data_IF_780403885977
#
_entry.id   IF_780403885977
#
_cell.length_a   1.000
_cell.length_b   1.000
_cell.length_c   1.000
_cell.angle_alpha   90.00
_cell.angle_beta   90.00
_cell.angle_gamma   90.00
#
_symmetry.space_group_name_H-M   'P 1'
#
loop_
_entity.id
_entity.type
_entity.pdbx_description
1 polymer ?
#
# COMPACT_ATOMS: atom_id res chain seq x y z
N UNK A 1 -13.25 22.91 -13.56
CA UNK A 1 -11.82 21.71 -13.52
C UNK A 1 -12.03 20.66 -14.07
N UNK A 2 -11.76 20.00 -15.43
CA UNK A 2 -12.26 18.72 -15.43
C UNK A 2 -11.44 17.48 -15.23
N UNK A 3 -11.18 16.41 -14.60
CA UNK A 3 -10.90 15.69 -13.75
C UNK A 3 -10.89 14.11 -14.97
N UNK A 4 -11.54 14.55 -16.35
CA UNK A 4 -11.28 13.32 -17.32
C UNK A 4 -9.88 12.95 -17.59
N UNK A 5 -9.85 11.61 -17.84
CA UNK A 5 -8.61 11.13 -17.92
C UNK A 5 -8.22 9.55 -18.37
N UNK A 6 -7.10 9.05 -19.29
CA UNK A 6 -7.66 8.10 -18.94
C UNK A 6 -7.69 6.73 -17.72
N UNK A 7 -7.69 5.64 -17.54
CA UNK A 7 -7.62 4.66 -16.38
C UNK A 7 -6.22 4.15 -16.73
N UNK A 8 -5.63 4.79 -15.19
CA UNK A 8 -4.19 4.16 -15.46
C UNK A 8 -4.19 2.72 -15.15
N UNK A 9 -3.17 1.89 -15.60
CA UNK A 9 -3.05 0.49 -15.41
C UNK A 9 -3.04 -0.34 -13.82
N UNK A 10 -3.29 -1.39 -13.85
CA UNK A 10 -2.44 -2.07 -12.53
C UNK A 10 -1.26 -1.29 -12.38
N UNK A 11 -0.90 -0.88 -10.92
CA UNK A 11 0.51 -0.53 -11.07
C UNK A 11 1.74 -1.85 -11.27
N UNK A 12 1.17 -3.05 -10.52
CA UNK A 12 2.56 -3.91 -10.98
C UNK A 12 1.76 -5.12 -12.05
N UNK A 13 1.01 -4.47 -13.10
CA UNK A 13 1.13 -5.06 -14.56
C UNK A 13 2.25 -4.57 -15.40
N UNK A 14 3.05 -3.65 -15.13
CA UNK A 14 3.89 -2.33 -15.95
C UNK A 14 5.38 -3.02 -15.07
N UNK A 15 5.45 -4.07 -13.83
CA UNK A 15 6.48 -4.22 -13.15
C UNK A 15 6.78 -5.52 -13.81
N UNK A 16 8.17 -6.22 -13.27
CA UNK A 16 8.81 -7.53 -13.71
C UNK A 16 7.72 -8.59 -13.01
N UNK A 17 7.19 -9.64 -13.25
CA UNK A 17 6.34 -10.19 -12.69
C UNK A 17 6.78 -11.31 -12.05
N UNK A 18 5.98 -11.52 -10.57
CA UNK A 18 6.59 -12.88 -9.45
C UNK A 18 5.35 -13.50 -8.85
N UNK A 19 5.33 -14.18 -8.64
CA UNK A 19 4.62 -15.60 -8.04
C UNK A 19 3.14 -14.67 -6.94
N UNK A 20 2.39 -15.11 -6.89
CA UNK A 20 1.26 -14.72 -6.04
C UNK A 20 1.40 -14.89 -4.62
N UNK A 21 1.22 -15.11 -3.85
CA UNK A 21 0.74 -15.65 -2.50
C UNK A 21 -0.59 -14.84 -1.46
N UNK A 22 -0.99 -15.28 -0.71
CA UNK A 22 -2.60 -14.94 -0.26
C UNK A 22 -2.41 -13.46 0.71
N UNK A 23 -3.24 -13.04 0.74
CA UNK A 23 -3.23 -11.57 1.46
C UNK A 23 -4.75 -11.44 1.92
N UNK A 24 -5.37 -11.01 3.11
CA UNK A 24 -6.65 -11.00 3.36
C UNK A 24 -6.81 -10.05 3.96
N UNK A 25 -7.87 -9.17 4.39
CA UNK A 25 -8.37 -8.52 5.25
C UNK A 25 -10.03 -8.59 5.60
N UNK A 26 -9.83 -8.15 7.11
CA UNK A 26 -11.08 -8.04 7.65
C UNK A 26 -11.95 -7.05 7.38
N UNK A 27 -11.18 -5.80 6.65
CA UNK A 27 -11.20 -4.42 6.89
C UNK A 27 -11.41 -4.03 5.26
N UNK A 28 -11.57 -4.58 4.39
CA UNK A 28 -11.80 -4.25 2.95
C UNK A 28 -11.60 -5.86 2.29
N UNK A 29 -12.37 -5.29 1.30
CA UNK A 29 -12.66 -6.77 0.09
C UNK A 29 -11.85 -6.44 -1.14
N UNK A 30 -11.43 -7.02 -1.81
CA UNK A 30 -11.36 -6.54 -3.10
C UNK A 30 -12.22 -6.21 -4.16
N UNK A 31 -11.43 -5.27 -4.78
CA UNK A 31 -12.92 -4.58 -5.91
C UNK A 31 -13.87 -3.74 -5.07
N UNK A 32 -14.37 -4.14 -3.53
CA UNK A 32 -15.32 -3.13 -2.62
C UNK A 32 -14.93 -1.55 -2.22
N UNK A 33 -15.92 -1.11 -2.02
CA UNK A 33 -15.48 0.53 -1.68
C UNK A 33 -14.97 0.43 0.11
N UNK A 34 -14.10 1.41 0.38
CA UNK A 34 -13.47 1.14 1.50
C UNK A 34 -14.76 2.04 2.40
N UNK A 35 -14.25 1.54 3.86
CA UNK A 35 -15.09 2.47 5.19
C UNK A 35 -14.41 3.36 5.66
N UNK A 36 -15.32 4.50 5.89
CA UNK A 36 -15.06 5.63 6.73
C UNK A 36 -13.45 5.63 7.60
N UNK A 37 -13.39 4.60 8.35
CA UNK A 37 -12.38 4.24 9.04
C UNK A 37 -11.10 4.29 8.62
N UNK A 38 -10.53 3.95 7.06
CA UNK A 38 -9.84 3.94 6.68
C UNK A 38 -9.74 5.21 5.37
N UNK A 39 -10.49 6.00 5.50
CA UNK A 39 -10.71 7.14 4.75
C UNK A 39 -9.82 8.13 4.95
N UNK A 40 -9.21 9.43 4.83
CA UNK A 40 -8.09 10.13 5.25
C UNK A 40 -9.23 11.22 6.50
N UNK A 41 -8.92 12.08 7.09
CA UNK A 41 -9.26 12.76 8.19
C UNK A 41 -9.52 14.10 7.31
N UNK A 42 -9.07 14.79 6.09
CA UNK A 42 -9.72 15.88 5.51
C UNK A 42 -11.05 15.53 4.38
N UNK A 43 -11.47 14.72 3.95
CA UNK A 43 -12.75 14.28 3.71
C UNK A 43 -13.62 13.42 4.94
N UNK A 44 -13.39 13.18 6.20
CA UNK A 44 -14.66 12.83 7.07
C UNK A 44 -13.97 11.60 7.78
N UNK A 45 -12.73 11.06 7.20
CA UNK A 45 -12.79 9.68 7.63
C UNK A 45 -11.99 9.70 8.77
N UNK A 46 -11.61 8.48 9.47
CA UNK A 46 -10.80 8.17 10.61
C UNK A 46 -8.87 7.91 10.46
N UNK A 47 -8.57 7.79 9.28
CA UNK A 47 -7.23 7.73 8.46
C UNK A 47 -6.72 6.65 9.61
N UNK A 48 -7.51 5.34 9.86
CA UNK A 48 -6.82 4.10 10.44
C UNK A 48 -6.37 3.15 8.82
N UNK A 49 -5.01 3.05 8.92
CA UNK A 49 -4.95 1.84 8.55
C UNK A 49 -5.63 0.18 8.45
N UNK A 50 -5.73 -0.47 7.06
CA UNK A 50 -6.70 -1.58 7.16
C UNK A 50 -5.84 -2.66 7.95
N UNK A 51 -6.87 -3.72 8.57
CA UNK A 51 -6.37 -4.63 9.35
C UNK A 51 -5.49 -5.20 7.67
N UNK A 52 -4.40 -6.35 7.63
CA UNK A 52 -4.10 -6.84 6.90
C UNK A 52 -3.35 -8.58 7.84
N UNK A 53 -3.55 -9.84 6.79
CA UNK A 53 -2.96 -10.88 7.26
C UNK A 53 -2.51 -11.80 5.71
N UNK A 54 -1.26 -12.40 5.95
CA UNK A 54 -0.73 -13.08 4.76
C UNK A 54 -0.71 -14.83 5.31
N UNK A 55 -0.56 -15.06 3.67
CA UNK A 55 -0.08 -16.55 3.71
C UNK A 55 0.48 -17.26 2.70
N UNK A 56 1.22 -18.32 3.08
CA UNK A 56 1.29 -19.03 1.46
C UNK A 56 2.86 -18.47 0.71
N UNK A 57 3.06 -17.31 1.27
CA UNK A 57 4.58 -16.80 0.69
C UNK A 57 5.88 -17.81 0.81
N UNK A 58 6.72 -17.60 -0.49
CA UNK A 58 8.11 -18.49 -0.32
C UNK A 58 8.85 -18.74 0.83
N UNK A 59 9.12 -19.80 1.03
CA UNK A 59 10.00 -20.41 1.89
C UNK A 59 11.45 -19.99 2.04
N UNK A 60 11.87 -18.87 1.03
CA UNK A 60 12.88 -17.69 1.39
C UNK A 60 13.09 -17.27 1.58
N UNK A 61 11.48 -16.65 1.86
CA UNK A 61 11.30 -15.12 2.26
C UNK A 61 12.16 -15.12 3.80
N UNK A 62 12.63 -13.76 3.82
CA UNK A 62 13.25 -13.02 5.10
C UNK A 62 12.75 -11.98 5.43
N UNK A 63 11.87 -10.99 4.73
CA UNK A 63 11.04 -10.23 5.17
C UNK A 63 9.88 -9.88 4.80
N UNK A 64 8.89 -9.08 4.98
CA UNK A 64 7.77 -8.34 4.56
C UNK A 64 8.14 -6.43 4.21
N UNK A 65 7.41 -5.87 3.11
CA UNK A 65 7.22 -4.59 2.77
C UNK A 65 5.54 -4.38 2.32
N UNK A 66 5.02 -3.71 3.29
CA UNK A 66 3.51 -3.25 3.00
C UNK A 66 3.57 -1.41 1.91
N UNK A 67 2.85 -2.18 1.36
CA UNK A 67 2.61 -0.60 0.37
C UNK A 67 0.59 -0.37 0.07
N UNK A 68 0.65 0.95 0.15
CA UNK A 68 -0.39 1.43 -0.67
C UNK A 68 -0.30 2.64 -1.48
N UNK A 69 -0.96 2.28 -2.68
CA UNK A 69 -0.80 3.52 -3.97
C UNK A 69 -1.70 3.35 -4.69
N UNK A 70 -1.98 4.56 -4.77
CA UNK A 70 -3.22 5.18 -5.67
C UNK A 70 -2.68 5.33 -6.85
N UNK A 71 -2.88 4.55 -8.00
CA UNK A 71 -2.73 4.75 -9.31
C UNK A 71 -3.53 6.00 -9.93
N UNK A 72 -4.70 6.13 -9.41
CA UNK A 72 -5.80 6.82 -10.24
C UNK A 72 -5.66 8.30 -9.75
N UNK A 73 -4.94 8.93 -8.67
CA UNK A 73 -4.45 9.99 -8.70
C UNK A 73 -3.74 10.66 -9.76
N UNK A 74 -4.31 12.05 -10.01
CA UNK A 74 -4.31 12.80 -11.18
C UNK A 74 -2.99 13.52 -11.05
N UNK A 75 -1.94 12.79 -10.86
CA UNK A 75 -0.07 13.60 -10.22
C UNK A 75 0.27 13.38 -11.29
N UNK A 76 0.26 12.53 -12.03
CA UNK A 76 1.18 12.00 -13.14
C UNK A 76 1.97 10.64 -12.65
N UNK A 77 1.89 10.21 -11.81
CA UNK A 77 2.55 9.72 -10.61
C UNK A 77 2.07 8.88 -9.38
N UNK A 78 0.73 8.75 -9.69
CA UNK A 78 -0.36 8.15 -8.61
C UNK A 78 -0.14 8.91 -7.64
N UNK A 79 -0.16 8.37 -6.32
CA UNK A 79 -0.15 8.49 -4.65
C UNK A 79 0.02 7.76 -3.71
N UNK A 80 1.63 7.73 -3.44
CA UNK A 80 1.48 6.61 -2.69
C UNK A 80 1.19 7.28 -0.60
N UNK A 81 0.10 6.35 -0.23
CA UNK A 81 -0.43 6.29 1.17
C UNK A 81 0.32 5.94 2.19
N UNK A 82 1.06 4.58 1.77
CA UNK A 82 1.63 4.45 2.58
C UNK A 82 2.77 3.27 2.47
N UNK A 83 3.69 3.04 3.20
CA UNK A 83 5.52 2.54 2.66
C UNK A 83 5.84 1.79 3.61
N UNK A 84 5.17 0.54 3.94
CA UNK A 84 6.05 -0.12 6.20
C UNK A 84 7.35 -0.73 5.14
N UNK A 85 8.42 -0.68 5.33
CA UNK A 85 9.49 -1.49 5.44
C UNK A 85 10.22 -2.33 6.22
N UNK A 86 10.79 -3.77 5.96
CA UNK A 86 11.77 -4.06 7.07
C UNK A 86 10.65 -5.01 8.35
N UNK A 87 9.17 -5.05 7.51
CA UNK A 87 8.47 -5.93 8.57
C UNK A 87 9.79 -7.45 8.41
N UNK A 88 9.79 -8.33 9.83
CA UNK A 88 10.84 -9.42 10.06
C UNK A 88 9.81 -10.23 9.55
N UNK A 89 10.36 -11.90 9.06
CA UNK A 89 9.30 -12.49 8.26
C UNK A 89 8.16 -13.14 9.82
N UNK A 90 8.32 -13.36 10.74
CA UNK A 90 7.79 -13.91 11.61
C UNK A 90 6.43 -12.91 11.92
N UNK A 91 6.11 -11.81 11.28
CA UNK A 91 5.04 -11.03 10.65
C UNK A 91 4.00 -11.21 9.58
N UNK A 92 3.54 -11.92 9.89
CA UNK A 92 2.10 -12.09 9.19
C UNK A 92 0.84 -11.83 9.16
N UNK A 93 0.81 -10.79 9.90
CA UNK A 93 -0.72 -10.24 10.12
C UNK A 93 0.31 -8.68 10.64
N UNK A 94 -0.69 -7.32 10.53
CA UNK A 94 -0.99 -5.90 10.88
C UNK A 94 -2.18 -5.66 11.22
N UNK A 95 -2.53 -5.22 12.68
CA UNK A 95 -3.66 -4.85 12.79
C UNK A 95 -4.18 -3.72 12.62
N UNK A 96 -5.33 -3.95 12.88
CA UNK A 96 -5.94 -2.06 11.97
C UNK A 96 -5.60 -0.90 13.05
N UNK A 97 -4.95 -0.15 12.20
CA UNK A 97 -4.80 0.96 13.13
C UNK A 97 -3.37 0.87 13.60
N UNK A 98 -2.09 -0.38 13.48
CA UNK A 98 -1.17 -0.56 13.93
C UNK A 98 -0.61 0.54 14.34
N UNK A 99 -0.10 0.96 15.63
CA UNK A 99 0.52 1.63 16.44
C UNK A 99 0.83 1.20 17.80
N UNK A 100 2.37 0.58 18.54
CA UNK A 100 3.80 0.87 17.90
C UNK A 100 3.78 -0.01 16.81
N UNK A 101 4.61 0.06 15.49
CA UNK A 101 4.54 -0.61 14.21
C UNK A 101 5.78 -1.80 14.86
N UNK A 102 5.60 -3.11 14.31
CA UNK A 102 6.61 -4.35 15.00
C UNK A 102 8.11 -3.76 14.65
N UNK A 103 8.90 -4.14 16.05
CA UNK A 103 10.55 -3.88 15.72
C UNK A 103 11.22 -4.05 14.76
N UNK A 104 11.63 -3.10 14.27
CA UNK A 104 12.70 -2.99 12.96
C UNK A 104 12.04 -2.56 11.59
N UNK A 105 10.62 -2.44 12.13
CA UNK A 105 10.44 -1.71 10.88
C UNK A 105 9.46 -0.55 11.13
N UNK A 106 9.59 0.22 10.33
CA UNK A 106 9.50 2.02 9.70
C UNK A 106 8.82 1.83 8.87
N UNK A 107 8.18 3.22 8.66
CA UNK A 107 7.56 3.81 7.37
C UNK A 107 8.61 4.76 6.72
N UNK A 108 8.75 5.39 5.41
CA UNK A 108 8.85 5.88 4.88
C UNK A 108 8.22 7.12 4.50
N UNK A 109 8.85 8.14 4.26
CA UNK A 109 7.72 9.04 4.13
C UNK A 109 6.63 9.39 2.93
N UNK A 110 5.34 9.27 3.13
CA UNK A 110 4.10 8.90 1.76
C UNK A 110 4.10 10.23 1.20
N UNK A 111 2.97 10.05 0.68
CA UNK A 111 2.97 11.41 -0.55
C UNK A 111 2.44 12.82 0.38
N UNK A 112 1.81 12.51 1.25
CA UNK A 112 0.83 13.49 2.08
C UNK A 112 2.54 14.19 3.25
N UNK A 113 3.30 13.43 2.94
CA UNK A 113 4.75 13.80 4.04
C UNK A 113 4.78 14.00 5.16
N UNK A 114 3.75 12.64 5.63
CA UNK A 114 3.68 11.88 6.71
C UNK A 114 4.56 10.48 6.66
N UNK A 115 4.94 9.95 7.94
CA UNK A 115 5.84 8.50 7.87
C UNK A 115 4.78 7.45 8.65
N UNK A 116 3.52 7.41 7.94
CA UNK A 116 2.31 6.63 8.25
C UNK A 116 1.49 5.97 7.51
N UNK A 117 0.68 5.51 7.56
CA UNK A 117 -0.52 5.56 6.67
C UNK A 117 -0.96 6.72 6.26
N UNK A 118 -1.83 7.21 5.34
CA UNK A 118 -2.19 8.38 4.87
C UNK A 118 -4.13 7.53 4.22
N UNK A 119 -4.82 7.95 4.73
CA UNK A 119 -6.05 7.50 4.22
C UNK A 119 -6.71 8.00 2.56
N UNK A 120 -7.38 7.23 2.25
CA UNK A 120 -8.12 8.04 0.89
C UNK A 120 -9.17 9.26 0.72
N UNK A 121 -8.72 9.70 -0.26
CA UNK A 121 -9.13 11.35 -0.51
C UNK A 121 -8.96 11.59 -1.56
N UNK A 122 -9.41 11.12 -2.89
CA UNK A 122 -9.55 11.68 -3.84
C UNK A 122 -10.34 12.60 -4.14
N UNK A 123 -10.42 13.63 -5.19
CA UNK A 123 -10.90 14.92 -5.68
C UNK A 123 -12.70 14.59 -5.32
N UNK A 124 -13.38 15.69 -5.04
CA UNK A 124 -14.60 15.24 -5.14
C UNK A 124 -15.33 15.42 -6.43
N UNK A 125 -16.37 14.60 -6.96
CA UNK A 125 -16.78 14.57 -7.92
C UNK A 125 -16.07 13.70 -9.22
N UNK A 126 -14.70 12.91 -8.70
CA UNK A 126 -13.53 12.36 -9.87
C UNK A 126 -14.29 10.67 -9.79
N UNK A 127 -13.93 9.21 -10.65
CA UNK A 127 -14.16 8.28 -10.56
C UNK A 127 -13.87 7.91 -9.26
N UNK A 128 -13.93 6.69 -9.22
CA UNK A 128 -13.77 5.43 -7.54
C UNK A 128 -12.12 5.61 -8.08
N UNK A 129 -11.37 5.87 -7.67
CA UNK A 129 -10.04 5.40 -7.42
C UNK A 129 -9.68 4.22 -6.59
N UNK A 130 -8.62 3.68 -6.98
CA UNK A 130 -8.43 2.51 -6.52
C UNK A 130 -7.18 2.48 -5.90
N UNK A 131 -6.96 1.73 -4.36
CA UNK A 131 -6.00 2.06 -3.39
C UNK A 131 -5.60 0.63 -3.36
N UNK A 132 -4.40 0.45 -3.89
CA UNK A 132 -3.94 -1.19 -4.43
C UNK A 132 -2.52 -0.93 -2.95
N UNK A 133 -3.43 -2.03 -1.72
CA UNK A 133 -2.73 -2.66 -0.61
C UNK A 133 -1.58 -4.04 -1.44
N UNK A 134 -0.16 -3.74 -0.90
CA UNK A 134 0.47 -4.73 -1.61
C UNK A 134 1.32 -5.35 -0.86
N UNK A 135 1.38 -6.56 -0.18
CA UNK A 135 2.57 -7.31 0.69
C UNK A 135 3.52 -8.25 -0.04
N UNK A 136 4.79 -7.35 -0.10
CA UNK A 136 5.65 -8.13 -1.38
C UNK A 136 6.55 -8.81 0.10
N UNK A 137 6.82 -10.22 -0.79
CA UNK A 137 7.55 -10.99 -0.03
C UNK A 137 9.10 -10.60 -0.31
N UNK A 138 10.01 -10.50 0.73
CA UNK A 138 11.44 -10.26 -0.14
C UNK A 138 12.56 -11.25 0.71
N UNK A 139 13.72 -11.15 -0.68
CA UNK A 139 15.31 -12.33 0.02
C UNK A 139 16.29 -11.37 0.53
N UNK A 140 15.89 -10.34 1.34
CA UNK A 140 16.50 -9.79 1.85
C UNK A 140 16.09 -9.70 3.93
N UNK A 141 16.79 -9.54 4.83
CA UNK A 141 16.02 -9.67 5.97
C UNK A 141 15.70 -7.96 6.17
N UNK A 142 16.31 -7.14 5.51
CA UNK A 142 16.07 -5.52 5.43
C UNK A 142 16.77 -4.91 3.80
N UNK A 143 15.80 -4.09 3.50
CA UNK A 143 15.74 -3.36 2.69
C UNK A 143 16.98 -2.22 3.13
N UNK A 144 18.44 -1.77 2.42
CA UNK A 144 19.16 -1.08 3.15
C UNK A 144 18.67 0.54 2.52
N UNK A 145 17.41 0.74 2.92
CA UNK A 145 16.78 2.11 2.93
C UNK A 145 17.05 2.69 4.09
N UNK A 146 17.19 4.30 3.48
CA UNK A 146 16.96 5.17 5.04
C UNK A 146 15.51 5.57 5.05
N UNK A 147 15.29 6.30 6.18
CA UNK A 147 13.69 6.40 6.55
C UNK A 147 13.33 7.67 5.80
N UNK A 148 14.41 8.90 5.27
CA UNK A 148 14.12 9.91 3.97
C UNK A 148 13.82 9.25 2.88
N UNK A 149 14.53 8.09 2.32
CA UNK A 149 13.99 7.55 1.15
C UNK A 149 12.93 7.55 0.26
N UNK A 150 12.70 7.76 -0.96
CA UNK A 150 10.97 8.00 -1.36
C UNK A 150 10.59 6.51 -1.88
N UNK A 151 9.28 6.86 -1.64
CA UNK A 151 8.88 5.17 -1.99
C UNK A 151 8.88 4.90 -3.66
N UNK A 152 9.65 5.25 -4.43
CA UNK A 152 9.88 5.16 -5.59
C UNK A 152 11.26 4.51 -5.42
N UNK A 153 11.79 5.07 -4.43
CA UNK A 153 13.05 4.35 -4.46
C UNK A 153 13.48 3.34 -3.53
N UNK A 154 12.02 3.00 -2.67
CA UNK A 154 11.51 1.62 -1.88
C UNK A 154 11.09 0.86 -3.09
N UNK A 155 10.30 0.98 -4.18
CA UNK A 155 9.79 0.52 -4.86
C UNK A 155 11.14 -0.17 -5.78
N UNK A 156 12.01 0.68 -6.41
CA UNK A 156 13.04 0.11 -7.45
C UNK A 156 14.23 -1.01 -6.69
N UNK A 157 14.55 -0.94 -5.10
CA UNK A 157 14.59 -2.27 -4.44
C UNK A 157 13.83 -3.31 -4.18
N UNK A 158 12.65 -3.62 -4.31
CA UNK A 158 11.68 -4.25 -4.06
C UNK A 158 11.65 -4.61 -5.75
N UNK A 159 11.93 -4.02 -6.79
CA UNK A 159 12.28 -4.57 -8.05
C UNK A 159 13.28 -5.73 -8.43
N UNK A 160 14.40 -5.49 -7.38
CA UNK A 160 15.19 -6.80 -7.56
C UNK A 160 15.56 -7.73 -6.21
N UNK A 161 14.41 -7.32 -5.07
CA UNK A 161 14.66 -8.17 -3.95
C UNK A 161 13.28 -9.02 -3.92
N UNK A 162 11.94 -8.21 -4.49
CA UNK A 162 10.23 -9.14 -4.38
C UNK A 162 10.46 -10.38 -5.02
N UNK A 163 9.88 -11.98 -4.18
CA UNK A 163 10.22 -12.82 -4.64
C UNK A 163 8.73 -13.51 -4.66
N UNK A 164 7.67 -12.57 -4.41
CA UNK A 164 6.77 -13.10 -4.70
C UNK A 164 5.26 -11.84 -3.89
N UNK A 165 4.40 -11.34 -4.33
CA UNK A 165 3.41 -10.22 -4.13
C UNK A 165 1.83 -11.05 -3.73
N UNK A 166 1.21 -10.03 -3.07
CA UNK A 166 0.04 -10.56 -2.92
C UNK A 166 -0.72 -9.27 -2.69
N UNK A 167 -1.93 -8.95 -3.33
CA UNK A 167 -2.83 -7.44 -3.41
C UNK A 167 -3.91 -7.45 -2.94
N UNK A 168 -4.50 -6.46 -2.24
CA UNK A 168 -5.97 -6.15 -2.11
C UNK A 168 -6.14 -4.68 -3.22
N UNK A 169 -7.14 -4.63 -3.90
CA UNK A 169 -7.66 -2.95 -4.35
C UNK A 169 -9.11 -2.69 -4.42
N UNK A 170 -9.47 -2.16 -2.89
CA UNK A 170 -10.76 -2.03 -2.82
C UNK A 170 -10.57 -0.51 -3.26
N UNK A 171 -11.96 0.17 -3.21
CA UNK A 171 -12.06 1.71 -4.25
C UNK A 171 -12.45 2.77 -3.30
N UNK A 172 -12.25 3.72 -3.63
CA UNK A 172 -13.20 5.08 -2.62
C UNK A 172 -13.43 5.98 -3.40
N UNK A 173 -14.56 6.95 -3.12
CA UNK A 173 -15.44 8.12 -4.16
C UNK A 173 -15.59 9.08 -3.38
N UNK A 174 -15.44 10.46 -3.05
CA UNK A 174 -15.93 11.46 -2.24
C UNK A 174 -17.25 11.91 -3.54
N UNK A 175 -18.20 12.04 -3.01
CA UNK A 175 -19.73 12.40 -3.98
C UNK A 175 -19.75 13.91 -4.35
N UNK A 176 -19.15 13.98 -5.80
CA UNK A 176 -19.63 15.80 -5.87
C UNK A 176 -21.04 16.62 -5.85
#
# INVERSE_FOLDING_TARGET
MSLDRALAPDPYDVLPPVPAFTVTSTDMTDGQPLDELYVHTSVGGKNLSPQLAWSGFPAETRGFVVTCFDPDAPTGSGFWHWVLVNLPVTVTALERGVDPLPDGAFCVRNDYGERNYGGSAPPPGDRAHRYVFAVHAIDVDRLEVAPDASPAYVGFNLAFHTLARATIRPTFQVRG
#
